data_IF_659242266529
#
_entry.id   IF_659242266529
#
_cell.length_a   1.000
_cell.length_b   1.000
_cell.length_c   1.000
_cell.angle_alpha   90.00
_cell.angle_beta   90.00
_cell.angle_gamma   90.00
#
_symmetry.space_group_name_H-M   'P 1'
#
loop_
_entity.id
_entity.type
_entity.pdbx_description
1 polymer ?
#
# COMPACT_ATOMS: atom_id res chain seq x y z
N UNK A 1 -7.26 12.97 5.25
CA UNK A 1 -8.64 12.69 5.83
C UNK A 1 -9.86 12.23 4.97
N UNK A 2 -10.05 13.18 4.14
CA UNK A 2 -10.93 13.00 2.88
C UNK A 2 -10.93 11.55 1.93
N UNK A 3 -9.86 11.42 2.00
CA UNK A 3 -9.41 10.20 1.16
C UNK A 3 -9.45 8.67 1.78
N UNK A 4 -9.34 8.89 3.17
CA UNK A 4 -9.74 7.60 3.98
C UNK A 4 -10.93 7.26 3.95
N UNK A 5 -11.93 8.60 4.56
CA UNK A 5 -13.53 8.45 4.21
C UNK A 5 -14.07 7.93 2.87
N UNK A 6 -13.16 8.21 1.84
CA UNK A 6 -13.86 7.46 0.21
C UNK A 6 -13.40 6.15 0.27
N UNK A 7 -12.42 5.68 0.70
CA UNK A 7 -12.38 4.19 0.97
C UNK A 7 -13.33 3.36 1.75
N UNK A 8 -13.73 4.56 2.69
CA UNK A 8 -14.52 3.86 3.64
C UNK A 8 -15.92 3.62 2.93
N UNK A 9 -16.22 5.03 2.34
CA UNK A 9 -17.77 4.76 1.31
C UNK A 9 -17.73 4.34 0.37
N UNK A 10 -16.80 3.36 -0.54
CA UNK A 10 -16.39 2.31 -1.41
C UNK A 10 -16.38 1.05 -0.73
N UNK A 11 -16.63 0.84 0.65
CA UNK A 11 -16.44 0.06 1.52
C UNK A 11 -18.26 -0.54 2.00
N UNK A 12 -18.68 0.42 2.36
CA UNK A 12 -20.27 0.76 2.70
C UNK A 12 -21.32 0.73 2.03
N UNK A 13 -20.97 0.59 0.40
CA UNK A 13 -22.44 0.78 -0.07
C UNK A 13 -22.78 -0.71 -0.73
N UNK A 14 -22.24 -1.66 -0.10
CA UNK A 14 -23.20 -2.83 0.51
C UNK A 14 -23.59 -3.70 1.09
N UNK A 15 -24.05 -3.62 2.52
CA UNK A 15 -25.04 -4.26 2.98
C UNK A 15 -26.13 -3.38 3.55
N UNK A 16 -27.19 -4.04 2.51
CA UNK A 16 -29.08 -4.11 2.92
C UNK A 16 -29.37 -5.32 2.24
N UNK A 17 -29.24 -6.46 3.11
CA UNK A 17 -30.44 -7.90 2.17
C UNK A 17 -31.49 -6.96 1.95
N UNK A 18 -32.15 -7.52 0.58
CA UNK A 18 -33.46 -7.09 0.51
C UNK A 18 -34.45 -7.76 1.64
N UNK A 19 -35.53 -7.16 1.44
CA UNK A 19 -36.44 -7.77 2.66
C UNK A 19 -37.18 -9.25 2.02
N UNK A 20 -37.12 -10.33 2.77
CA UNK A 20 -37.66 -11.44 2.83
C UNK A 20 -39.40 -11.37 2.27
N UNK A 21 -39.80 -11.74 1.71
CA UNK A 21 -40.89 -11.70 0.74
C UNK A 21 -41.62 -12.64 1.86
N UNK A 22 -42.84 -11.79 2.98
CA UNK A 22 -43.87 -12.68 3.96
C UNK A 22 -44.69 -13.47 2.76
N UNK A 23 -44.51 -14.84 2.94
CA UNK A 23 -45.78 -15.84 2.21
C UNK A 23 -47.11 -15.88 3.32
N UNK A 24 -47.77 -15.47 2.80
CA UNK A 24 -49.24 -15.61 3.54
C UNK A 24 -49.21 -17.27 2.95
N UNK A 25 -49.72 -18.06 3.63
CA UNK A 25 -50.51 -19.60 2.77
C UNK A 25 -51.64 -19.28 2.30
N UNK A 26 -51.93 -19.83 1.12
CA UNK A 26 -52.93 -20.14 0.41
C UNK A 26 -53.83 -21.03 0.87
N UNK A 27 -55.28 -20.35 0.73
CA UNK A 27 -56.15 -21.58 1.47
C UNK A 27 -56.23 -22.81 0.60
N UNK A 28 -56.68 -23.78 0.93
CA UNK A 28 -57.11 -25.07 0.56
C UNK A 28 -58.82 -24.80 -0.16
N UNK A 29 -58.67 -25.30 -1.49
CA UNK A 29 -59.72 -26.00 -2.38
C UNK A 29 -59.14 -26.99 -3.54
N UNK A 30 -59.43 -28.09 -2.94
CA UNK A 30 -60.03 -28.85 -3.61
C UNK A 30 -59.14 -29.07 -5.23
N UNK A 31 -59.23 -30.47 -5.19
CA UNK A 31 -59.29 -31.56 -6.40
C UNK A 31 -57.85 -31.98 -6.72
N UNK A 32 -58.20 -33.32 -7.66
CA UNK A 32 -57.11 -34.36 -8.23
C UNK A 32 -56.89 -33.74 -9.74
N UNK A 33 -56.28 -33.71 -10.27
CA UNK A 33 -55.50 -34.44 -11.75
C UNK A 33 -54.33 -33.98 -12.01
N UNK A 34 -52.98 -34.92 -12.04
CA UNK A 34 -52.32 -35.28 -13.56
C UNK A 34 -51.64 -34.03 -14.15
N UNK A 35 -50.95 -33.54 -14.36
CA UNK A 35 -50.11 -33.05 -15.54
C UNK A 35 -48.31 -32.51 -15.22
N UNK A 36 -47.36 -33.26 -16.15
CA UNK A 36 -45.77 -32.90 -15.60
C UNK A 36 -45.67 -31.37 -15.71
N UNK A 37 -44.99 -30.59 -15.27
CA UNK A 37 -43.79 -29.87 -15.40
C UNK A 37 -42.93 -29.80 -14.01
N UNK A 38 -42.08 -30.76 -13.91
CA UNK A 38 -41.31 -30.24 -12.63
C UNK A 38 -39.73 -29.30 -13.36
N UNK A 39 -40.13 -27.50 -13.16
CA UNK A 39 -39.20 -26.71 -13.09
C UNK A 39 -38.18 -27.54 -12.73
N UNK A 40 -37.00 -27.63 -13.35
CA UNK A 40 -36.18 -28.04 -12.70
C UNK A 40 -35.60 -26.65 -12.35
N UNK A 41 -35.25 -26.56 -11.15
CA UNK A 41 -34.37 -25.22 -10.15
C UNK A 41 -33.25 -25.11 -10.62
N UNK A 42 -32.58 -25.03 -11.70
CA UNK A 42 -31.12 -24.07 -11.69
C UNK A 42 -30.65 -23.46 -10.67
N UNK A 43 -30.02 -24.13 -9.41
CA UNK A 43 -29.47 -22.96 -8.45
C UNK A 43 -27.88 -22.72 -9.15
N UNK A 44 -27.81 -21.53 -9.35
CA UNK A 44 -26.55 -20.90 -9.77
C UNK A 44 -25.39 -20.91 -8.95
N UNK A 45 -25.06 -22.62 -8.52
CA UNK A 45 -23.74 -22.97 -8.10
C UNK A 45 -22.43 -21.71 -8.35
N UNK A 46 -22.10 -21.30 -7.01
CA UNK A 46 -20.62 -20.50 -6.72
C UNK A 46 -20.05 -21.39 -7.63
N UNK A 47 -19.18 -20.71 -8.36
CA UNK A 47 -18.03 -21.09 -9.50
C UNK A 47 -16.90 -22.10 -8.40
N UNK A 48 -17.07 -23.04 -8.46
CA UNK A 48 -16.01 -24.05 -7.66
C UNK A 48 -16.27 -24.19 -6.04
N UNK A 49 -16.63 -24.52 -5.21
CA UNK A 49 -15.60 -25.95 -5.53
C UNK A 49 -16.32 -26.83 -5.19
N UNK A 50 -16.68 -28.26 -5.93
CA UNK A 50 -16.95 -29.24 -5.77
C UNK A 50 -15.50 -30.13 -5.38
N UNK A 51 -15.86 -30.60 -3.98
CA UNK A 51 -14.93 -31.38 -3.19
C UNK A 51 -14.71 -32.24 -4.03
N UNK A 52 -13.61 -32.44 -4.43
CA UNK A 52 -12.62 -33.86 -4.72
C UNK A 52 -11.01 -33.84 -3.78
N UNK A 53 -11.44 -35.03 -3.47
CA UNK A 53 -10.07 -35.26 -2.86
C UNK A 53 -8.98 -34.50 -3.12
N UNK A 54 -8.53 -33.29 -2.16
CA UNK A 54 -7.64 -32.07 -2.64
C UNK A 54 -6.15 -32.83 -1.96
N UNK A 55 -5.60 -33.49 -2.94
CA UNK A 55 -3.66 -33.64 -2.62
C UNK A 55 -3.45 -31.82 -2.61
N UNK A 56 -2.67 -32.12 -1.53
CA UNK A 56 -1.71 -30.49 -1.47
C UNK A 56 -1.66 -29.99 -2.71
N UNK A 57 -1.82 -28.82 -3.55
CA UNK A 57 -2.04 -28.16 -4.46
C UNK A 57 -0.88 -27.11 -4.28
N UNK A 58 0.25 -26.86 -5.48
CA UNK A 58 1.30 -26.04 -5.32
C UNK A 58 0.55 -24.33 -5.71
N UNK A 59 1.07 -23.00 -5.48
CA UNK A 59 0.70 -22.08 -5.95
C UNK A 59 0.65 -22.52 -7.83
N UNK A 60 0.12 -21.95 -8.04
CA UNK A 60 -0.06 -22.03 -9.76
C UNK A 60 0.95 -20.86 -10.62
N UNK A 61 1.35 -20.00 -9.64
CA UNK A 61 2.58 -18.91 -10.14
C UNK A 61 3.51 -19.13 -9.27
N UNK A 62 4.96 -18.20 -9.68
CA UNK A 62 6.11 -18.18 -8.64
C UNK A 62 5.83 -16.55 -8.20
N UNK A 63 6.10 -16.50 -7.19
CA UNK A 63 6.22 -15.35 -6.13
C UNK A 63 7.11 -14.11 -6.75
N UNK A 64 7.61 -14.36 -8.13
CA UNK A 64 8.59 -12.82 -8.39
C UNK A 64 7.67 -12.59 -9.69
N UNK A 65 6.15 -12.88 -9.88
CA UNK A 65 5.68 -12.84 -11.39
C UNK A 65 5.08 -11.58 -11.56
N UNK A 66 5.53 -10.46 -10.61
CA UNK A 66 4.85 -9.23 -10.61
C UNK A 66 4.16 -8.91 -12.22
N UNK A 67 5.62 -8.68 -12.99
CA UNK A 67 5.31 -8.10 -14.34
C UNK A 67 4.26 -8.96 -15.15
N UNK A 68 3.50 -9.95 -14.63
CA UNK A 68 2.12 -10.60 -15.39
C UNK A 68 1.44 -9.60 -14.89
N UNK A 69 1.00 -9.39 -13.58
CA UNK A 69 0.17 -8.53 -13.53
C UNK A 69 0.13 -6.93 -12.84
N UNK A 70 0.71 -5.75 -13.74
CA UNK A 70 0.95 -4.76 -13.68
C UNK A 70 0.36 -3.65 -12.90
N UNK A 71 -1.06 -3.85 -12.85
CA UNK A 71 -1.83 -2.84 -11.92
C UNK A 71 -1.78 -3.42 -10.69
N UNK A 72 -2.07 -5.18 -10.78
CA UNK A 72 -2.12 -5.42 -8.82
C UNK A 72 -0.68 -5.17 -8.51
N UNK A 73 0.33 -5.16 -9.07
CA UNK A 73 1.60 -5.20 -8.90
C UNK A 73 1.75 -3.32 -8.38
N UNK A 74 1.67 -2.53 -9.09
CA UNK A 74 1.15 -0.84 -8.96
C UNK A 74 0.22 -0.82 -7.82
N UNK A 75 -1.17 -1.23 -7.65
CA UNK A 75 -1.85 -1.27 -6.72
C UNK A 75 -1.22 -1.68 -5.09
N UNK A 76 -0.49 -2.73 -5.17
CA UNK A 76 0.38 -3.37 -4.35
C UNK A 76 1.18 -2.83 -3.62
N UNK A 77 2.13 -2.15 -4.55
CA UNK A 77 3.68 -0.94 -4.34
C UNK A 77 3.11 0.52 -3.74
N UNK A 78 1.67 0.93 -4.09
CA UNK A 78 1.43 2.18 -3.66
C UNK A 78 0.15 1.61 -2.18
N UNK A 79 -0.28 0.54 -2.43
CA UNK A 79 -1.34 0.83 -1.47
C UNK A 79 -1.67 -1.02 -1.30
N UNK A 80 -0.60 -1.54 -0.33
CA UNK A 80 -0.35 -3.09 -0.51
C UNK A 80 -1.79 -3.64 1.12
N UNK A 81 -1.84 -2.52 1.61
CA UNK A 81 -3.46 -2.71 2.49
C UNK A 81 -4.16 -2.75 2.29
N UNK A 82 -4.51 -2.80 0.72
CA UNK A 82 -5.78 -2.54 -0.08
C UNK A 82 -5.60 -3.82 -0.70
N UNK A 83 -4.60 -4.48 -0.84
CA UNK A 83 -4.09 -5.86 -1.98
C UNK A 83 -4.97 -7.40 -0.68
N UNK A 84 -3.84 -6.66 0.25
CA UNK A 84 -4.35 -7.90 1.31
C UNK A 84 -5.65 -7.67 1.98
N UNK A 85 -6.35 -6.61 1.75
CA UNK A 85 -7.73 -6.77 2.48
C UNK A 85 -8.62 -7.42 1.52
N UNK A 86 -8.62 -7.24 0.16
CA UNK A 86 -9.29 -8.00 -0.91
C UNK A 86 -8.73 -9.52 -0.83
N UNK A 87 -7.65 -9.91 -0.39
CA UNK A 87 -7.31 -11.62 0.03
C UNK A 87 -7.90 -12.00 0.76
N UNK A 88 -7.66 -11.43 1.84
CA UNK A 88 -8.81 -11.49 3.60
C UNK A 88 -10.02 -11.95 3.23
N UNK A 89 -10.88 -10.93 2.72
CA UNK A 89 -11.82 -10.94 2.36
C UNK A 89 -12.39 -12.56 1.09
N UNK A 90 -11.52 -12.52 0.34
CA UNK A 90 -11.79 -13.93 -0.19
C UNK A 90 -11.58 -14.93 0.61
N UNK A 91 -10.63 -14.97 1.18
CA UNK A 91 -10.58 -16.39 2.65
C UNK A 91 -11.29 -16.59 3.30
N UNK A 92 -11.97 -15.49 4.13
CA UNK A 92 -13.00 -15.29 5.12
C UNK A 92 -14.40 -15.78 4.61
N UNK A 93 -14.56 -16.11 3.29
CA UNK A 93 -15.67 -15.72 2.73
C UNK A 93 -17.05 -14.64 2.47
N UNK A 94 -16.12 -13.37 3.21
CA UNK A 94 -16.90 -12.34 3.41
C UNK A 94 -17.18 -12.08 5.14
N UNK A 95 -16.84 -13.24 5.92
CA UNK A 95 -17.10 -13.44 7.46
C UNK A 95 -15.55 -12.63 8.19
N UNK A 96 -15.71 -11.39 7.93
CA UNK A 96 -14.57 -10.46 8.77
C UNK A 96 -15.65 -10.32 10.15
N UNK A 97 -14.71 -10.47 11.51
CA UNK A 97 -15.08 -10.44 12.96
C UNK A 97 -15.01 -8.69 12.31
N UNK A 98 -16.49 -7.85 13.50
CA UNK A 98 -16.09 -6.15 13.33
C UNK A 98 -14.55 -5.48 13.95
N UNK A 99 -14.09 -6.71 15.50
CA UNK A 99 -13.03 -6.08 15.49
C UNK A 99 -11.64 -6.22 14.39
N UNK A 100 -11.68 -7.69 14.27
CA UNK A 100 -10.40 -7.28 13.22
C UNK A 100 -10.38 -6.45 12.42
N UNK A 101 -11.50 -6.05 11.66
CA UNK A 101 -11.75 -5.07 10.31
C UNK A 101 -10.80 -4.05 11.05
N UNK A 102 -11.06 -3.11 12.19
CA UNK A 102 -10.26 -2.56 12.60
C UNK A 102 -8.60 -2.37 12.87
N UNK A 103 -8.64 -3.35 13.32
CA UNK A 103 -7.30 -3.54 13.46
C UNK A 103 -6.51 -4.07 12.37
N UNK A 104 -6.65 -4.16 11.45
CA UNK A 104 -6.25 -4.26 10.36
C UNK A 104 -6.18 -3.03 9.57
N UNK A 105 -7.40 -2.57 9.52
CA UNK A 105 -7.44 -1.14 9.13
C UNK A 105 -6.59 -0.40 9.67
N UNK A 106 -6.65 -0.31 11.35
CA UNK A 106 -5.09 0.28 11.85
C UNK A 106 -3.61 -0.03 11.38
N UNK A 107 -3.44 -0.66 11.10
CA UNK A 107 -2.20 -1.91 10.94
C UNK A 107 -1.78 -1.04 9.28
N UNK A 108 -3.03 -1.45 8.62
CA UNK A 108 -2.81 -0.71 7.49
C UNK A 108 -2.53 0.75 7.01
N UNK A 109 -3.02 1.74 8.05
CA UNK A 109 -3.28 2.93 7.51
C UNK A 109 -1.41 3.36 8.34
N UNK A 110 -1.25 2.92 9.87
CA UNK A 110 0.29 3.01 9.86
C UNK A 110 1.77 2.47 8.79
N UNK A 111 1.06 1.22 8.21
CA UNK A 111 1.93 0.90 7.31
C UNK A 111 1.95 1.49 5.98
N UNK A 112 0.84 1.85 5.17
CA UNK A 112 0.46 2.58 4.21
C UNK A 112 0.85 3.97 4.46
N UNK A 113 0.90 4.71 5.55
CA UNK A 113 1.37 5.88 5.87
C UNK A 113 2.72 6.23 6.41
N UNK A 114 3.72 5.24 6.42
CA UNK A 114 4.88 5.09 6.88
C UNK A 114 5.62 4.92 5.80
N UNK A 115 5.11 4.03 4.57
CA UNK A 115 5.49 4.22 3.32
C UNK A 115 5.21 5.61 2.40
N UNK A 116 4.00 5.73 2.40
CA UNK A 116 3.98 7.27 1.58
C UNK A 116 4.60 8.57 2.03
N UNK A 117 5.03 8.65 3.59
CA UNK A 117 6.25 9.53 4.14
C UNK A 117 7.24 9.58 3.51
N UNK A 118 8.35 8.25 3.90
CA UNK A 118 9.26 7.41 3.49
C UNK A 118 9.43 7.85 1.56
N UNK A 119 8.67 7.45 1.31
CA UNK A 119 8.96 7.69 0.05
C UNK A 119 8.81 9.23 -0.66
N UNK A 120 7.99 10.21 -0.01
CA UNK A 120 7.51 11.66 -0.56
C UNK A 120 9.10 12.25 0.14
N UNK A 121 9.56 11.80 1.53
CA UNK A 121 11.01 12.21 2.01
C UNK A 121 12.16 12.32 0.65
N UNK A 122 12.07 10.92 0.52
CA UNK A 122 12.84 10.63 -1.38
C UNK A 122 12.69 11.47 -2.13
N UNK A 123 11.52 11.77 -2.48
CA UNK A 123 11.28 12.77 -3.87
C UNK A 123 11.77 14.10 -3.35
N UNK A 124 11.67 14.36 -2.28
CA UNK A 124 11.95 15.72 -1.84
C UNK A 124 13.88 15.74 -1.48
N UNK A 125 14.15 15.15 -1.37
CA UNK A 125 16.02 15.45 -1.06
C UNK A 125 17.03 14.85 -2.84
N UNK A 126 15.88 14.36 -3.64
CA UNK A 126 16.37 14.19 -5.18
C UNK A 126 15.83 15.44 -5.85
N UNK A 127 14.78 16.35 -5.54
CA UNK A 127 14.50 17.34 -6.17
C UNK A 127 15.67 18.57 -5.37
N UNK A 128 15.45 18.60 -4.28
CA UNK A 128 16.13 19.15 -3.63
C UNK A 128 18.31 19.29 -3.96
N UNK A 129 18.26 17.75 -4.43
CA UNK A 129 19.73 18.32 -5.02
C UNK A 129 20.26 17.88 -6.18
N UNK A 130 18.95 17.67 -7.04
CA UNK A 130 18.93 17.80 -8.31
C UNK A 130 19.18 16.28 -8.78
N UNK A 131 19.00 15.41 -8.12
CA UNK A 131 19.35 13.60 -8.40
C UNK A 131 18.48 13.47 -9.47
N UNK A 132 18.54 12.34 -10.29
CA UNK A 132 18.08 11.52 -11.31
C UNK A 132 17.03 10.94 -10.92
N UNK A 133 15.92 10.73 -11.21
CA UNK A 133 14.74 9.53 -11.11
C UNK A 133 13.57 10.21 -11.30
N UNK A 134 12.78 8.79 -10.64
CA UNK A 134 11.15 9.94 -10.48
C UNK A 134 10.24 9.23 -9.08
N UNK A 135 9.37 9.47 -8.95
CA UNK A 135 8.26 8.96 -7.98
C UNK A 135 8.09 7.81 -7.70
N UNK A 136 8.04 7.02 -8.90
CA UNK A 136 7.77 5.92 -9.54
C UNK A 136 8.66 4.91 -8.46
N UNK A 137 10.25 5.35 -9.21
CA UNK A 137 11.60 4.54 -8.64
C UNK A 137 11.96 4.57 -7.42
N UNK A 138 11.36 6.04 -6.83
CA UNK A 138 11.24 6.18 -5.37
C UNK A 138 10.71 5.15 -4.36
N UNK A 139 9.48 4.55 -5.32
CA UNK A 139 8.27 3.76 -4.23
C UNK A 139 8.69 2.23 -4.50
N UNK A 140 9.54 1.90 -5.63
CA UNK A 140 10.47 1.09 -5.88
C UNK A 140 11.51 0.32 -5.11
N UNK A 141 12.15 1.53 -4.91
CA UNK A 141 13.49 1.53 -4.12
C UNK A 141 13.27 1.37 -2.74
N UNK A 142 12.26 1.72 -2.34
CA UNK A 142 11.71 1.55 -0.89
C UNK A 142 11.07 0.37 -0.16
N UNK A 143 10.87 -0.12 -1.57
CA UNK A 143 9.73 -1.47 -1.85
C UNK A 143 10.48 -2.73 -1.90
N UNK A 144 11.73 -2.90 -2.75
CA UNK A 144 12.83 -3.80 -2.06
C UNK A 144 13.56 -3.47 -1.02
N UNK A 145 14.05 -2.66 -0.77
CA UNK A 145 14.37 -2.18 1.03
C UNK A 145 14.62 -0.84 1.57
N UNK A 146 13.62 -0.56 2.11
CA UNK A 146 13.13 0.44 3.13
C UNK A 146 14.52 1.32 3.92
N UNK A 147 15.22 -0.23 4.64
CA UNK A 147 16.33 0.62 5.49
C UNK A 147 17.87 0.93 4.36
N UNK A 148 18.06 0.03 3.56
CA UNK A 148 19.02 0.71 2.54
C UNK A 148 18.47 1.96 2.24
N UNK A 149 17.57 1.98 1.39
CA UNK A 149 16.72 3.46 0.86
C UNK A 149 16.92 4.71 2.17
N UNK A 150 16.54 4.37 3.16
CA UNK A 150 16.87 5.51 4.17
C UNK A 150 18.25 5.27 4.38
N UNK A 151 19.53 4.72 4.34
CA UNK A 151 20.72 4.96 4.84
C UNK A 151 21.24 5.12 3.96
N UNK A 152 20.91 5.27 2.55
CA UNK A 152 21.31 6.08 1.56
C UNK A 152 20.82 7.48 1.27
N UNK A 153 19.78 7.75 1.79
CA UNK A 153 19.10 9.39 2.03
C UNK A 153 20.13 9.92 3.31
N UNK A 154 20.11 9.51 3.85
CA UNK A 154 20.97 9.59 5.25
C UNK A 154 22.23 10.08 4.91
N UNK A 155 23.26 9.06 3.98
CA UNK A 155 24.35 9.37 3.73
C UNK A 155 24.24 10.83 2.11
N UNK A 156 23.43 10.82 1.58
CA UNK A 156 23.30 11.73 0.75
C UNK A 156 23.33 12.99 1.68
N UNK A 157 22.61 13.27 2.43
CA UNK A 157 22.23 14.40 3.56
C UNK A 157 24.21 14.59 4.22
N UNK A 158 24.59 13.77 4.12
CA UNK A 158 26.14 13.59 5.05
C UNK A 158 27.28 14.58 3.75
N UNK A 159 26.82 14.10 2.97
CA UNK A 159 27.47 14.44 1.73
C UNK A 159 27.32 15.38 1.11
N UNK A 160 26.33 16.26 1.45
CA UNK A 160 25.67 17.42 0.76
C UNK A 160 25.92 18.67 2.24
N UNK A 161 26.89 18.11 3.22
CA UNK A 161 27.53 18.55 4.26
C UNK A 161 26.43 19.20 5.72
N UNK A 162 25.48 18.37 5.78
CA UNK A 162 24.34 18.32 6.42
C UNK A 162 24.83 17.11 7.68
N UNK A 163 24.76 17.16 8.83
CA UNK A 163 24.63 15.95 10.01
C UNK A 163 23.14 15.99 10.32
N UNK A 164 22.33 14.73 9.97
CA UNK A 164 20.96 14.13 10.02
C UNK A 164 20.61 14.24 11.37
N UNK A 165 21.67 14.15 12.47
CA UNK A 165 21.70 13.79 13.73
C UNK A 165 21.11 14.81 14.60
N UNK A 166 21.76 16.14 13.96
CA UNK A 166 21.74 17.61 15.35
C UNK A 166 20.44 18.53 14.67
N UNK A 167 19.37 17.82 13.48
CA UNK A 167 18.19 18.34 13.20
C UNK A 167 18.58 19.92 12.38
N UNK A 168 17.40 20.57 12.38
CA UNK A 168 18.23 21.54 11.12
C UNK A 168 18.75 22.96 11.22
N UNK A 169 18.29 23.62 12.62
CA UNK A 169 18.89 24.80 13.30
C UNK A 169 20.52 24.54 13.58
N UNK A 170 20.52 23.40 14.23
CA UNK A 170 21.81 23.33 14.24
C UNK A 170 22.84 23.12 13.26
N UNK A 171 22.19 22.61 11.86
CA UNK A 171 23.14 22.76 10.96
C UNK A 171 22.94 23.52 10.39
N UNK A 172 22.40 25.00 10.12
CA UNK A 172 22.03 26.15 9.50
C UNK A 172 23.02 26.58 10.66
N UNK A 173 23.41 26.57 11.81
CA UNK A 173 24.22 27.35 12.80
C UNK A 173 25.60 26.74 12.60
N UNK A 174 25.96 25.36 11.99
CA UNK A 174 26.67 24.91 11.77
C UNK A 174 27.34 25.37 10.28
N UNK A 175 26.40 25.53 9.27
CA UNK A 175 26.78 26.07 7.95
C UNK A 175 27.48 27.69 7.95
N UNK A 176 26.55 28.08 9.09
CA UNK A 176 26.96 30.22 8.95
C UNK A 176 28.38 30.32 9.59
N UNK A 177 28.42 29.47 10.74
CA UNK A 177 29.70 29.26 11.48
C UNK A 177 30.90 29.16 10.50
N UNK A 178 30.82 28.03 9.97
CA UNK A 178 31.94 27.59 8.55
C UNK A 178 32.63 28.35 7.69
N UNK A 179 31.34 29.28 7.42
CA UNK A 179 31.56 30.43 5.91
C UNK A 179 32.39 31.50 7.07
N UNK A 180 31.54 31.97 8.22
CA UNK A 180 32.31 33.18 8.94
C UNK A 180 33.99 32.66 9.34
N UNK A 181 34.09 31.51 9.44
CA UNK A 181 35.64 30.95 9.64
C UNK A 181 36.45 31.12 8.46
N UNK A 182 35.56 31.04 7.21
CA UNK A 182 36.43 30.97 6.12
C UNK A 182 36.51 32.45 5.46
N UNK A 183 35.47 32.82 5.46
CA UNK A 183 35.78 34.76 5.44
C UNK A 183 37.00 35.20 5.92
N UNK A 184 37.23 34.90 7.06
CA UNK A 184 38.03 35.89 8.36
C UNK A 184 39.46 35.32 8.00
N UNK A 185 39.75 34.03 7.96
CA UNK A 185 40.96 33.33 7.39
C UNK A 185 41.74 33.85 6.42
N UNK A 186 42.95 34.80 6.26
CA UNK A 186 43.79 35.51 5.11
C UNK A 186 44.05 34.40 4.73
N UNK A 187 44.09 34.67 2.71
CA UNK A 187 44.98 33.48 1.85
C UNK A 187 46.16 33.19 2.53
N UNK A 188 45.98 31.84 2.10
CA UNK A 188 47.85 31.64 2.23
C UNK A 188 48.46 32.43 1.48
N UNK A 189 50.40 32.37 1.87
CA UNK A 189 51.06 33.41 1.05
C UNK A 189 51.01 32.61 -0.05
N UNK A 190 51.38 32.82 -1.06
CA UNK A 190 51.63 32.27 -2.44
C UNK A 190 52.72 32.66 -2.55
N UNK A 191 53.28 31.12 -2.88
CA UNK A 191 54.89 31.20 -2.64
C UNK A 191 55.23 31.31 -4.23
N UNK A 192 55.35 32.67 -4.48
CA UNK A 192 56.24 33.30 -5.46
C UNK A 192 57.25 32.34 -5.82
N UNK A 193 57.30 31.58 -6.29
CA UNK A 193 58.35 31.10 -7.19
C UNK A 193 59.63 31.74 -8.07
N UNK A 194 60.34 32.60 -7.34
CA UNK A 194 61.75 33.23 -8.26
C UNK A 194 61.93 32.28 -9.26
N UNK A 195 61.68 32.54 -10.40
CA UNK A 195 62.52 32.11 -11.62
C UNK A 195 63.33 33.29 -12.06
#
# INVERSE_FOLDING_TARGET
MHHIYQVFQLMSMRATPPPSPLFLPPLNDGDNSQNANSVLYIQPTPIGIASRQRSMANWSTGLFRCHSDMKTCCKTLFCPCITSSEIVEIITEGKTLSGDALVILGVCAVICGMWTYTCRTRTIIRTKFNIRGSPCNDCLTHACCLPCALCQEYRELDHHGFDPSLGWFENLERQRYAVAIYTITPPKPEKMERT
#
